data_IF_708905354174
#
_entry.id   IF_708905354174
#
_cell.length_a   1.000
_cell.length_b   1.000
_cell.length_c   1.000
_cell.angle_alpha   90.00
_cell.angle_beta   90.00
_cell.angle_gamma   90.00
#
_symmetry.space_group_name_H-M   'P 1'
#
loop_
_entity.id
_entity.type
_entity.pdbx_description
1 polymer ?
#
# COMPACT_ATOMS: atom_id res chain seq x y z
N UNK A 1 32.86 -24.82 65.43
CA UNK A 1 32.44 -23.77 65.67
C UNK A 1 31.34 -23.64 64.07
N UNK A 2 30.24 -24.00 64.79
CA UNK A 2 28.63 -23.96 63.70
C UNK A 2 28.62 -23.13 62.53
N UNK A 3 27.15 -23.34 61.65
CA UNK A 3 26.41 -24.86 61.30
C UNK A 3 26.31 -25.17 59.77
N UNK A 4 25.97 -25.75 59.79
CA UNK A 4 24.89 -26.56 58.22
C UNK A 4 24.05 -26.02 58.42
N UNK A 5 23.26 -25.86 57.20
CA UNK A 5 22.25 -25.76 56.37
C UNK A 5 21.91 -26.58 54.99
N UNK A 6 21.19 -27.73 54.86
CA UNK A 6 20.82 -28.15 53.58
C UNK A 6 19.62 -27.65 52.94
N UNK A 7 20.30 -27.31 51.92
CA UNK A 7 19.73 -26.88 50.55
C UNK A 7 18.63 -28.05 49.44
N UNK A 8 17.62 -28.31 50.16
CA UNK A 8 16.93 -29.55 49.44
C UNK A 8 16.54 -29.65 47.82
N UNK A 9 16.90 -30.47 47.12
CA UNK A 9 16.86 -30.63 45.47
C UNK A 9 15.49 -30.98 45.69
N UNK A 10 14.22 -30.03 45.31
CA UNK A 10 13.46 -30.40 44.66
C UNK A 10 13.34 -31.43 43.29
N UNK A 11 13.54 -32.52 43.22
CA UNK A 11 12.85 -33.44 42.55
C UNK A 11 11.26 -33.14 42.14
N UNK A 12 11.06 -32.46 40.77
CA UNK A 12 10.03 -32.54 40.03
C UNK A 12 9.87 -33.71 39.72
N UNK A 13 9.11 -34.76 40.67
CA UNK A 13 8.50 -36.46 39.72
C UNK A 13 7.43 -35.82 38.68
N UNK A 14 7.55 -35.03 37.66
CA UNK A 14 6.33 -34.85 36.81
C UNK A 14 6.28 -36.12 35.69
N UNK A 15 6.21 -37.22 35.46
CA UNK A 15 5.99 -37.69 34.68
C UNK A 15 5.66 -37.58 33.13
N UNK A 16 6.49 -36.33 32.75
CA UNK A 16 5.59 -36.11 30.81
C UNK A 16 7.32 -35.89 30.29
N UNK A 17 7.50 -36.98 29.51
CA UNK A 17 8.54 -37.21 28.46
C UNK A 17 8.79 -35.82 28.17
N UNK A 18 9.94 -35.00 27.58
CA UNK A 18 9.66 -33.62 26.47
C UNK A 18 9.71 -34.12 24.91
N UNK A 19 9.83 -35.13 24.61
CA UNK A 19 10.10 -35.65 23.52
C UNK A 19 8.49 -36.18 22.77
N UNK A 20 7.46 -35.67 23.55
CA UNK A 20 6.17 -36.23 23.52
C UNK A 20 5.36 -35.36 22.61
N UNK A 21 6.23 -33.99 22.47
CA UNK A 21 5.58 -32.41 22.43
C UNK A 21 6.21 -32.22 21.22
N UNK A 22 7.16 -32.99 20.11
CA UNK A 22 8.08 -32.29 19.00
C UNK A 22 7.62 -33.57 17.98
N UNK A 23 6.78 -34.38 17.96
CA UNK A 23 6.43 -35.08 16.90
C UNK A 23 5.13 -34.67 16.19
N UNK A 24 5.43 -32.95 15.61
CA UNK A 24 5.00 -32.45 14.69
C UNK A 24 5.09 -33.54 13.56
N UNK A 25 4.14 -34.76 13.05
CA UNK A 25 4.44 -35.04 12.04
C UNK A 25 4.33 -34.05 10.87
N UNK A 26 4.89 -34.50 9.42
CA UNK A 26 5.57 -33.48 8.51
C UNK A 26 4.16 -33.47 7.32
N UNK A 27 3.13 -33.24 7.95
CA UNK A 27 1.80 -32.94 7.18
C UNK A 27 1.69 -31.56 8.07
N UNK A 28 2.59 -30.56 6.72
CA UNK A 28 2.01 -29.15 6.73
C UNK A 28 0.30 -28.79 6.39
N UNK A 29 -0.21 -28.36 8.00
CA UNK A 29 -1.95 -28.22 8.09
C UNK A 29 -2.34 -27.31 7.30
N UNK A 30 -3.19 -28.30 6.30
CA UNK A 30 -4.49 -27.36 5.47
C UNK A 30 -4.66 -25.96 6.24
N UNK A 31 -4.36 -25.14 5.82
CA UNK A 31 -4.67 -23.76 6.52
C UNK A 31 -6.38 -24.01 6.42
N UNK A 32 -6.84 -23.82 7.57
CA UNK A 32 -8.44 -23.65 8.24
C UNK A 32 -8.83 -23.19 7.25
N UNK A 33 -9.87 -24.03 6.91
CA UNK A 33 -11.10 -23.92 5.84
C UNK A 33 -12.15 -22.30 5.67
N UNK A 34 -11.57 -21.12 6.24
CA UNK A 34 -11.31 -20.05 6.32
C UNK A 34 -10.16 -19.78 5.34
N UNK A 35 -10.67 -18.51 4.12
CA UNK A 35 -9.51 -18.32 3.36
C UNK A 35 -8.70 -16.99 4.22
N UNK A 36 -7.57 -17.02 4.52
CA UNK A 36 -6.98 -15.79 5.43
C UNK A 36 -6.97 -14.55 4.39
N UNK A 37 -7.81 -13.59 5.33
CA UNK A 37 -7.36 -11.98 4.81
C UNK A 37 -6.20 -11.12 4.55
N UNK A 38 -5.84 -11.35 3.73
CA UNK A 38 -3.78 -10.68 3.23
C UNK A 38 -4.42 -9.58 2.59
N UNK A 39 -3.65 -8.05 3.61
CA UNK A 39 -3.47 -6.80 2.64
C UNK A 39 -2.08 -6.85 2.57
N UNK A 40 -1.53 -6.19 1.46
CA UNK A 40 -0.50 -6.15 0.52
C UNK A 40 0.35 -4.31 0.47
N UNK A 41 1.09 -4.08 0.84
CA UNK A 41 1.28 -3.24 0.87
C UNK A 41 2.86 -2.91 0.19
N UNK A 42 2.90 -1.97 -0.87
CA UNK A 42 3.90 -2.65 -2.07
C UNK A 42 4.17 -0.98 -2.40
N UNK A 43 5.84 -0.89 -2.30
CA UNK A 43 6.63 0.43 -2.92
C UNK A 43 6.46 0.37 -4.55
N UNK A 44 5.88 1.80 -4.74
CA UNK A 44 6.39 1.88 -5.99
C UNK A 44 7.96 2.66 -6.84
N UNK A 45 8.23 3.13 -5.59
CA UNK A 45 9.63 3.20 -5.92
C UNK A 45 10.74 1.81 -5.98
N UNK A 46 12.12 2.07 -6.86
CA UNK A 46 12.22 0.93 -7.28
C UNK A 46 11.39 -0.12 -8.05
N UNK A 47 10.17 0.11 -9.06
CA UNK A 47 8.81 -0.70 -9.64
C UNK A 47 9.30 -2.05 -10.32
N UNK A 48 10.80 -2.12 -11.33
CA UNK A 48 11.11 -3.02 -11.70
C UNK A 48 11.40 -3.94 -10.81
N UNK A 49 11.52 -3.98 -9.10
CA UNK A 49 11.94 -5.07 -8.26
C UNK A 49 10.47 -5.11 -7.85
N UNK A 50 10.12 -3.92 -7.07
CA UNK A 50 8.80 -4.50 -6.46
C UNK A 50 7.80 -5.21 -6.67
N UNK A 51 7.82 -5.18 -8.28
CA UNK A 51 6.33 -5.93 -8.99
C UNK A 51 6.86 -7.49 -9.19
N UNK A 52 8.19 -7.78 -9.27
CA UNK A 52 8.60 -8.95 -9.24
C UNK A 52 8.33 -9.81 -7.77
N UNK A 53 8.68 -8.96 -6.61
CA UNK A 53 8.41 -9.26 -5.27
C UNK A 53 6.10 -9.66 -5.39
N UNK A 54 5.71 -8.56 -5.38
CA UNK A 54 4.47 -8.58 -5.73
C UNK A 54 3.58 -9.86 -6.60
N UNK A 55 4.47 -10.31 -7.68
CA UNK A 55 3.87 -11.31 -8.47
C UNK A 55 3.98 -12.42 -7.79
N UNK A 56 5.42 -12.56 -7.28
CA UNK A 56 5.52 -13.63 -5.68
C UNK A 56 4.67 -14.02 -5.02
N UNK A 57 4.67 -12.76 -4.53
CA UNK A 57 3.59 -12.58 -3.50
C UNK A 57 2.31 -13.18 -3.68
N UNK A 58 1.75 -12.91 -4.56
CA UNK A 58 0.17 -13.14 -5.18
C UNK A 58 0.41 -14.25 -5.79
N UNK A 59 1.32 -15.02 -6.43
CA UNK A 59 1.55 -16.45 -6.88
C UNK A 59 1.58 -17.44 -5.23
N UNK A 60 2.17 -16.72 -4.79
CA UNK A 60 2.08 -17.96 -3.24
C UNK A 60 0.72 -18.24 -2.60
N UNK A 61 -0.01 -17.03 -2.27
CA UNK A 61 -1.05 -16.75 -1.79
C UNK A 61 -2.09 -17.18 -2.80
N UNK A 62 -1.86 -17.43 -3.96
CA UNK A 62 -3.20 -18.13 -4.56
C UNK A 62 -2.49 -19.71 -4.82
N UNK A 63 -1.14 -19.75 -4.81
CA UNK A 63 -1.16 -21.53 -4.60
C UNK A 63 -1.63 -21.90 -2.87
N UNK A 64 -1.38 -21.19 -2.48
CA UNK A 64 -2.11 -21.47 -0.87
C UNK A 64 -3.54 -21.70 -0.58
N UNK A 65 -3.84 -20.75 -1.33
CA UNK A 65 -5.42 -20.70 -0.99
C UNK A 65 -6.66 -20.86 -1.85
N UNK A 66 -5.73 -21.54 -3.42
CA UNK A 66 -6.73 -21.43 -4.51
C UNK A 66 -7.31 -20.46 -5.05
N UNK A 67 -7.22 -19.08 -4.54
CA UNK A 67 -8.47 -18.27 -5.21
C UNK A 67 -7.95 -16.86 -4.90
N UNK A 68 -7.46 -15.26 -5.16
CA UNK A 68 -7.36 -14.18 -4.79
C UNK A 68 -8.28 -13.34 -4.12
N UNK A 69 -9.63 -13.76 -3.80
CA UNK A 69 -10.66 -12.82 -3.42
C UNK A 69 -9.76 -12.61 -2.15
N UNK A 70 -9.06 -12.96 -0.75
CA UNK A 70 -8.76 -12.54 0.18
C UNK A 70 -7.66 -11.61 -0.16
N UNK A 71 -7.06 -11.29 -0.78
CA UNK A 71 -5.94 -10.48 -1.00
C UNK A 71 -5.99 -9.12 -1.47
N UNK A 72 -5.50 -8.33 -0.97
CA UNK A 72 -5.94 -6.84 -1.44
C UNK A 72 -4.34 -6.36 -1.10
N UNK A 73 -4.72 -5.15 -2.16
CA UNK A 73 -2.74 -5.02 -2.75
C UNK A 73 -3.24 -2.91 -2.28
N UNK A 74 -2.27 -2.60 -1.74
CA UNK A 74 -1.95 -0.92 -1.64
C UNK A 74 -1.03 -0.55 -1.83
N UNK A 75 -0.68 0.54 -2.93
CA UNK A 75 0.60 1.03 -3.30
C UNK A 75 0.95 2.17 -2.06
N UNK A 76 2.16 2.11 -1.73
CA UNK A 76 3.34 2.87 -1.15
C UNK A 76 4.03 3.75 -2.28
N UNK A 77 4.47 5.49 -1.72
CA UNK A 77 5.08 5.92 -2.76
C UNK A 77 6.62 5.59 -2.43
N UNK A 78 6.80 5.48 -1.32
CA UNK A 78 8.41 4.43 -0.82
C UNK A 78 8.33 3.49 -0.25
N UNK A 79 9.99 3.49 0.04
CA UNK A 79 9.78 2.50 1.57
C UNK A 79 9.42 2.76 2.76
N UNK A 80 9.57 4.11 3.17
CA UNK A 80 9.26 5.09 4.33
C UNK A 80 7.94 5.02 4.14
N UNK A 81 6.88 5.42 3.59
CA UNK A 81 5.73 5.11 3.91
C UNK A 81 4.48 3.59 4.11
N UNK A 82 5.57 2.55 3.78
CA UNK A 82 5.38 1.31 4.02
C UNK A 82 4.72 1.30 5.51
N UNK A 83 5.25 1.66 6.55
CA UNK A 83 4.97 1.81 8.12
C UNK A 83 4.08 2.56 8.47
N UNK A 84 2.98 3.63 7.76
CA UNK A 84 1.77 4.18 8.00
C UNK A 84 0.75 3.37 7.36
N UNK A 85 1.12 2.71 6.02
CA UNK A 85 0.08 2.18 5.61
C UNK A 85 0.05 0.50 6.14
N UNK A 86 0.96 -0.17 6.40
CA UNK A 86 1.10 -1.20 7.22
C UNK A 86 0.38 -0.95 8.45
N UNK A 87 0.44 -0.27 9.56
CA UNK A 87 -0.16 0.53 10.72
C UNK A 87 -2.00 0.25 10.65
N UNK A 88 -2.64 1.23 9.19
CA UNK A 88 -3.53 1.12 9.13
C UNK A 88 -4.17 0.24 8.84
N UNK A 89 -3.60 -0.65 7.91
CA UNK A 89 -3.87 -2.08 7.54
C UNK A 89 -4.17 -2.91 8.66
N UNK A 90 -3.21 -3.09 9.46
CA UNK A 90 -3.28 -4.08 11.04
C UNK A 90 -4.56 -3.43 11.75
N UNK A 91 -4.53 -1.75 12.13
CA UNK A 91 -5.54 -1.55 13.18
C UNK A 91 -7.06 -1.70 12.27
N UNK A 92 -7.36 -1.42 11.49
CA UNK A 92 -8.97 -2.02 10.62
C UNK A 92 -9.36 -3.01 10.83
N UNK A 93 -8.66 -4.03 11.36
CA UNK A 93 -9.72 -4.93 11.86
C UNK A 93 -10.08 -6.28 10.65
N UNK A 94 -9.60 -5.88 9.15
CA UNK A 94 -10.37 -6.46 8.25
C UNK A 94 -8.99 -7.55 7.56
N UNK A 95 -8.06 -7.52 8.19
CA UNK A 95 -7.15 -8.32 7.53
C UNK A 95 -6.24 -9.33 8.63
N UNK A 96 -6.01 -11.01 8.43
CA UNK A 96 -5.60 -11.59 9.38
C UNK A 96 -3.97 -11.24 9.41
N UNK A 97 -3.70 -10.75 8.21
CA UNK A 97 -1.91 -10.65 8.15
C UNK A 97 -1.85 -9.23 6.93
N UNK A 98 -0.62 -8.93 7.37
CA UNK A 98 -0.42 -7.75 6.54
C UNK A 98 1.07 -7.75 5.84
N UNK A 99 1.59 -7.49 4.47
CA UNK A 99 2.75 -7.92 4.00
C UNK A 99 3.58 -6.46 3.30
N UNK A 100 4.52 -6.11 4.05
CA UNK A 100 5.28 -5.16 3.48
C UNK A 100 6.15 -5.52 2.40
N UNK A 101 6.24 -4.93 1.29
CA UNK A 101 6.95 -5.37 -0.26
C UNK A 101 7.74 -3.31 -0.09
N UNK A 102 9.35 -3.79 -0.69
CA UNK A 102 9.72 -2.87 -1.06
C UNK A 102 11.19 -2.92 -1.30
N UNK A 103 12.01 -1.80 -1.86
CA UNK A 103 13.16 -2.11 -2.44
C UNK A 103 13.92 -0.67 -1.79
N UNK A 104 14.75 -1.06 -0.69
CA UNK A 104 15.98 0.27 -1.10
C UNK A 104 17.12 -0.34 -1.24
N UNK A 105 17.94 0.27 -2.27
CA UNK A 105 19.20 -0.05 -2.82
C UNK A 105 20.07 1.58 -2.40
N UNK A 106 21.47 0.88 -1.64
CA UNK A 106 22.21 1.46 -1.28
C UNK A 106 22.54 2.90 -2.42
N UNK A 107 22.63 4.04 -2.15
CA UNK A 107 22.93 5.36 -2.67
C UNK A 107 24.24 5.75 -2.22
N UNK A 108 24.72 6.66 -2.75
CA UNK A 108 25.83 7.77 -1.60
C UNK A 108 25.81 8.12 -0.58
N UNK A 109 25.04 8.58 0.07
CA UNK A 109 24.35 8.86 1.94
C UNK A 109 23.64 7.89 2.40
N UNK A 110 24.23 8.35 3.69
CA UNK A 110 23.51 7.58 5.12
C UNK A 110 21.93 7.13 4.93
N UNK A 111 21.11 7.91 3.93
CA UNK A 111 19.73 8.03 3.94
C UNK A 111 18.97 6.31 3.82
N UNK A 112 20.00 5.61 3.04
CA UNK A 112 20.00 4.33 2.93
C UNK A 112 19.26 3.49 4.38
N UNK A 113 20.86 3.85 5.07
CA UNK A 113 20.69 3.24 6.21
C UNK A 113 19.43 3.61 7.28
N UNK A 114 19.05 5.19 7.27
CA UNK A 114 17.80 5.63 8.18
C UNK A 114 16.50 5.24 7.43
N UNK A 115 16.55 4.96 6.47
CA UNK A 115 15.14 4.71 5.87
C UNK A 115 15.08 2.88 6.06
N UNK A 116 16.14 1.84 5.76
CA UNK A 116 16.13 0.97 6.29
C UNK A 116 15.61 0.53 7.79
N UNK A 117 16.50 1.35 8.78
CA UNK A 117 16.10 0.98 9.89
C UNK A 117 15.21 1.40 10.41
N UNK A 118 14.84 2.69 9.97
CA UNK A 118 13.32 3.44 10.69
C UNK A 118 12.49 2.64 10.17
N UNK A 119 12.24 2.49 8.61
CA UNK A 119 10.88 0.91 8.32
C UNK A 119 11.07 -0.41 9.36
N UNK A 120 12.17 -1.02 9.18
CA UNK A 120 12.37 -2.08 9.34
C UNK A 120 11.47 -2.18 11.41
N UNK A 121 12.40 -1.18 11.91
CA UNK A 121 11.56 -1.30 13.48
C UNK A 121 9.84 -0.92 13.28
N UNK A 122 9.78 0.03 12.79
CA UNK A 122 7.94 0.71 12.75
C UNK A 122 7.40 -0.52 12.20
N UNK A 123 7.87 -1.22 11.24
CA UNK A 123 6.88 -2.88 11.09
C UNK A 123 6.70 -3.63 12.20
N UNK A 124 7.99 -3.77 12.85
CA UNK A 124 8.20 -4.83 13.88
C UNK A 124 7.03 -4.17 14.69
N UNK A 125 7.56 -2.69 15.31
CA UNK A 125 6.56 -1.95 16.37
C UNK A 125 5.19 -2.24 16.37
N UNK A 126 4.65 -2.04 15.06
CA UNK A 126 3.41 -2.43 14.07
C UNK A 126 2.89 -3.62 14.87
N UNK A 127 3.97 -4.67 14.34
CA UNK A 127 3.35 -6.51 14.85
C UNK A 127 3.00 -6.44 16.30
N UNK A 128 4.08 -5.74 17.12
CA UNK A 128 3.55 -5.92 18.25
C UNK A 128 2.61 -5.41 19.35
N UNK A 129 2.16 -4.11 18.56
CA UNK A 129 1.24 -3.47 19.16
C UNK A 129 -0.66 -3.72 18.60
N UNK A 130 -0.49 -4.52 17.02
CA UNK A 130 -1.40 -4.69 16.78
C UNK A 130 -1.82 -6.15 17.13
N UNK A 131 -0.83 -6.94 17.37
CA UNK A 131 -0.74 -8.39 17.07
C UNK A 131 -1.21 -8.91 15.43
N UNK A 132 -1.23 -8.15 14.23
CA UNK A 132 -1.75 -8.97 13.10
C UNK A 132 -0.12 -9.16 12.97
N UNK A 133 0.47 -10.15 12.45
CA UNK A 133 1.55 -10.48 11.83
C UNK A 133 2.06 -9.44 10.28
N UNK A 134 3.38 -8.80 10.38
CA UNK A 134 3.80 -8.49 9.37
C UNK A 134 4.85 -9.27 8.21
N UNK A 135 4.36 -9.48 6.56
CA UNK A 135 5.56 -10.46 6.26
C UNK A 135 6.55 -9.21 5.64
N UNK A 136 7.59 -9.62 6.28
CA UNK A 136 8.91 -8.91 6.09
C UNK A 136 9.46 -8.77 4.33
N UNK A 137 9.21 -8.21 3.27
CA UNK A 137 9.39 -8.41 2.22
C UNK A 137 9.86 -6.69 1.35
N UNK A 138 10.83 -6.65 2.57
CA UNK A 138 11.80 -5.01 1.77
C UNK A 138 12.71 -5.04 1.79
N UNK A 139 13.48 -5.12 0.78
CA UNK A 139 14.58 -5.78 0.37
C UNK A 139 15.53 -4.59 0.24
N UNK A 140 16.93 -4.53 1.30
CA UNK A 140 17.68 -3.92 1.48
C UNK A 140 18.95 -4.18 1.17
N UNK A 141 19.77 -3.57 -0.42
CA UNK A 141 20.53 -4.03 -1.00
C UNK A 141 21.94 -3.09 -1.05
N UNK A 142 22.76 -3.72 -1.50
CA UNK A 142 24.02 -2.65 -1.97
C UNK A 142 24.12 -2.34 -3.07
N UNK A 143 23.19 -2.97 -4.15
CA UNK A 143 23.18 -2.75 -5.24
C UNK A 143 22.48 -3.29 -6.42
N UNK A 144 22.15 -3.16 -7.36
CA UNK A 144 20.80 -3.74 -8.21
C UNK A 144 20.89 -5.28 -8.47
N UNK A 145 21.94 -6.08 -8.58
CA UNK A 145 22.25 -6.78 -8.88
C UNK A 145 21.81 -8.02 -7.63
N UNK A 146 22.30 -7.22 -6.27
CA UNK A 146 21.70 -8.18 -5.17
C UNK A 146 19.91 -8.10 -5.70
N UNK A 147 19.56 -6.46 -5.65
CA UNK A 147 17.59 -7.36 -5.32
C UNK A 147 17.39 -8.03 -6.58
N UNK A 148 17.89 -7.74 -8.05
CA UNK A 148 17.18 -8.83 -9.17
C UNK A 148 17.66 -10.45 -8.55
N UNK A 149 18.42 -10.72 -7.62
CA UNK A 149 18.61 -11.83 -7.41
C UNK A 149 17.94 -12.61 -6.29
N UNK A 150 16.98 -11.51 -5.33
CA UNK A 150 15.95 -12.05 -4.93
C UNK A 150 14.32 -11.48 -5.10
N UNK A 151 14.51 -10.80 -6.31
CA UNK A 151 13.04 -10.66 -7.26
C UNK A 151 12.69 -11.74 -7.86
N UNK A 152 12.95 -13.04 -7.81
CA UNK A 152 12.65 -13.75 -8.90
C UNK A 152 14.03 -14.41 -9.42
N UNK A 153 15.33 -13.99 -9.01
CA UNK A 153 16.55 -14.38 -9.36
C UNK A 153 17.13 -15.69 -8.98
N UNK A 154 18.49 -15.00 -9.29
CA UNK A 154 19.29 -16.93 -8.39
C UNK A 154 19.18 -17.00 -6.74
N UNK A 155 18.71 -16.29 -5.92
CA UNK A 155 18.38 -16.32 -4.68
C UNK A 155 17.15 -16.48 -4.35
N UNK A 156 15.87 -16.65 -5.51
CA UNK A 156 14.45 -16.68 -5.17
C UNK A 156 13.74 -15.74 -5.34
N UNK A 157 12.36 -15.47 -5.01
CA UNK A 157 11.43 -13.98 -4.84
C UNK A 157 11.08 -13.89 -2.61
N UNK A 158 12.02 -12.62 -2.89
CA UNK A 158 11.33 -12.32 -1.39
C UNK A 158 10.32 -12.17 -1.52
N UNK A 159 9.50 -11.42 -1.97
CA UNK A 159 7.85 -11.65 -2.09
C UNK A 159 6.76 -12.41 -1.63
N UNK A 160 7.47 -14.02 -2.63
CA UNK A 160 7.08 -15.39 -2.21
C UNK A 160 7.62 -15.67 -0.67
N UNK A 161 8.47 -15.74 -0.06
CA UNK A 161 9.13 -15.97 0.69
C UNK A 161 7.96 -14.88 2.01
N UNK A 162 8.19 -13.54 2.23
CA UNK A 162 7.35 -12.61 2.88
C UNK A 162 6.31 -13.39 2.64
N UNK A 163 5.06 -13.45 1.63
CA UNK A 163 3.58 -14.10 1.93
C UNK A 163 3.75 -15.53 2.26
N UNK A 164 4.10 -16.00 2.37
CA UNK A 164 4.61 -17.55 2.56
C UNK A 164 4.74 -17.85 4.45
N UNK A 165 5.49 -16.88 4.72
CA UNK A 165 5.75 -16.69 6.53
C UNK A 165 4.55 -15.51 7.03
N UNK A 166 3.67 -14.68 6.36
CA UNK A 166 2.66 -13.84 6.50
C UNK A 166 2.04 -15.54 7.02
N UNK A 167 1.49 -16.26 6.45
CA UNK A 167 0.55 -17.34 5.67
C UNK A 167 0.30 -18.33 7.47
N UNK A 168 1.49 -18.64 7.51
CA UNK A 168 1.88 -19.86 7.91
C UNK A 168 1.75 -18.82 9.70
N UNK A 169 2.41 -17.50 9.83
CA UNK A 169 2.24 -17.33 10.83
C UNK A 169 0.45 -17.17 11.51
N UNK A 170 -0.33 -16.79 10.66
CA UNK A 170 -1.66 -16.67 10.94
C UNK A 170 -1.93 -17.97 11.13
N UNK A 171 -1.80 -18.80 10.12
CA UNK A 171 -1.88 -20.64 11.02
C UNK A 171 -1.31 -20.75 12.23
N UNK A 172 -0.57 -20.51 12.68
CA UNK A 172 -0.07 -20.72 13.92
C UNK A 172 -0.44 -19.97 15.06
N UNK A 173 -0.83 -18.79 14.81
CA UNK A 173 -1.34 -17.73 15.75
C UNK A 173 -3.30 -18.43 16.08
N UNK A 174 -3.84 -18.72 14.70
CA UNK A 174 -5.38 -19.44 15.10
C UNK A 174 -4.55 -20.42 15.76
N UNK A 175 -4.00 -21.34 15.66
CA UNK A 175 -3.79 -22.37 16.74
C UNK A 175 -3.53 -22.16 18.09
N UNK A 176 -2.91 -21.40 18.28
CA UNK A 176 -1.90 -21.19 19.55
C UNK A 176 -4.02 -20.51 20.53
N UNK A 177 -4.66 -19.68 19.74
CA UNK A 177 -5.54 -19.33 20.10
C UNK A 177 -7.05 -20.32 20.02
N UNK A 178 -6.74 -21.19 19.64
CA UNK A 178 -7.64 -22.32 19.42
C UNK A 178 -7.31 -23.36 21.00
N UNK A 179 -6.28 -23.54 21.37
CA UNK A 179 -5.85 -24.00 22.45
C UNK A 179 -6.19 -23.76 23.59
N UNK A 180 -6.19 -22.41 23.56
CA UNK A 180 -6.56 -20.96 24.76
C UNK A 180 -8.36 -21.52 25.03
N UNK A 181 -8.99 -21.34 24.02
CA UNK A 181 -10.13 -21.42 23.72
C UNK A 181 -10.68 -22.85 24.16
N UNK A 182 -9.76 -24.01 24.61
CA UNK A 182 -10.33 -25.60 24.52
C UNK A 182 -10.41 -25.84 25.97
N UNK A 183 -9.75 -25.29 26.99
CA UNK A 183 -9.86 -25.78 28.15
C UNK A 183 -11.31 -25.75 28.69
N UNK A 184 -11.81 -27.50 29.31
CA UNK A 184 -12.84 -27.28 30.05
C UNK A 184 -12.75 -26.74 31.59
N UNK A 185 -13.65 -25.34 31.62
CA UNK A 185 -13.75 -24.66 32.56
C UNK A 185 -13.80 -23.31 32.97
N UNK A 186 -13.54 -22.26 32.08
CA UNK A 186 -13.77 -21.19 32.14
C UNK A 186 -14.23 -20.28 30.80
N UNK A 187 -15.51 -20.26 30.80
CA UNK A 187 -16.52 -19.01 30.33
C UNK A 187 -15.71 -17.76 30.37
N UNK A 188 -15.38 -16.90 29.89
CA UNK A 188 -14.62 -15.63 29.35
C UNK A 188 -14.74 -15.24 28.14
N UNK A 189 -15.60 -14.18 28.73
CA UNK A 189 -15.99 -13.11 27.36
C UNK A 189 -14.98 -12.67 26.28
N UNK A 190 -14.96 -12.40 25.31
CA UNK A 190 -13.99 -11.68 24.62
C UNK A 190 -13.09 -10.48 24.78
N UNK A 191 -11.98 -10.87 24.60
CA UNK A 191 -11.09 -9.70 25.41
C UNK A 191 -10.70 -8.53 24.43
N UNK A 192 -11.68 -8.51 23.55
CA UNK A 192 -11.35 -7.30 22.49
C UNK A 192 -12.08 -5.96 22.63
N UNK A 193 -12.53 -5.79 24.35
CA UNK A 193 -13.13 -4.83 24.22
C UNK A 193 -12.26 -4.33 25.89
N UNK A 194 -10.79 -3.90 25.96
CA UNK A 194 -10.72 -2.94 27.54
C UNK A 194 -8.96 -2.82 26.98
N UNK A 195 -8.26 -1.81 26.75
CA UNK A 195 -7.30 -1.44 26.55
C UNK A 195 -7.53 0.14 27.12
N UNK A 196 -8.08 0.57 28.17
CA UNK A 196 -8.09 1.72 28.50
C UNK A 196 -6.90 1.90 29.00
N UNK A 197 -6.25 3.37 27.96
CA UNK A 197 -4.83 3.94 27.71
C UNK A 197 -5.06 5.68 28.83
N UNK A 198 -5.78 5.62 29.85
CA UNK A 198 -6.05 6.90 30.63
C UNK A 198 -5.21 6.71 31.77
N UNK A 199 -3.71 6.66 31.61
CA UNK A 199 -2.79 7.79 32.84
C UNK A 199 -2.06 8.14 31.87
N UNK A 200 -1.57 9.46 31.65
CA UNK A 200 -1.43 10.51 32.22
C UNK A 200 -0.12 10.20 32.87
N UNK A 201 1.10 10.97 32.34
CA UNK A 201 1.92 11.36 32.89
C UNK A 201 2.20 12.95 32.44
N UNK A 202 1.67 14.00 33.33
CA UNK A 202 1.74 15.23 33.27
C UNK A 202 3.69 15.99 33.55
N UNK A 203 4.03 16.31 32.30
CA UNK A 203 4.97 17.67 32.67
C UNK A 203 5.12 18.08 31.26
N UNK A 204 4.15 19.21 32.09
CA UNK A 204 4.54 20.42 31.24
C UNK A 204 5.67 21.68 31.56
N UNK A 205 6.45 22.10 30.56
CA UNK A 205 7.50 22.59 30.75
C UNK A 205 7.12 23.92 29.73
N UNK A 206 6.35 25.13 29.94
CA UNK A 206 5.85 26.14 29.22
C UNK A 206 7.42 26.55 29.02
N UNK A 207 7.33 26.82 27.37
CA UNK A 207 8.08 27.76 26.46
C UNK A 207 7.41 28.81 26.13
N UNK A 208 7.44 29.97 26.15
CA UNK A 208 6.81 31.21 25.83
C UNK A 208 7.61 31.91 24.62
N UNK A 209 6.46 31.82 23.67
CA UNK A 209 6.92 32.83 22.77
C UNK A 209 7.15 31.94 21.14
N UNK A 210 6.07 32.03 20.26
CA UNK A 210 5.85 32.20 18.98
C UNK A 210 4.72 32.99 18.31
N UNK A 211 4.28 34.24 17.94
CA UNK A 211 3.67 34.72 17.61
C UNK A 211 3.17 34.39 16.05
N UNK A 212 1.86 34.74 15.69
CA UNK A 212 1.65 33.88 13.95
C UNK A 212 1.96 34.83 13.23
N UNK A 213 3.18 34.38 11.99
CA UNK A 213 3.29 35.36 10.97
C UNK A 213 2.03 35.17 10.19
N UNK A 214 2.07 36.52 10.11
CA UNK A 214 1.22 37.07 9.30
C UNK A 214 1.70 36.82 7.83
N UNK A 215 1.27 35.34 6.91
CA UNK A 215 1.32 35.86 5.10
C UNK A 215 0.57 37.25 4.21
N UNK A 216 1.88 37.59 3.60
CA UNK A 216 1.12 38.70 3.02
C UNK A 216 0.24 38.19 1.99
N UNK A 217 -1.09 38.98 1.45
CA UNK A 217 -2.12 38.21 0.36
C UNK A 217 -1.28 38.40 -0.99
N UNK A 218 -1.32 37.44 -1.54
CA UNK A 218 -1.06 36.81 -3.13
C UNK A 218 -1.80 38.02 -3.94
N UNK A 219 -1.22 38.99 -4.78
CA UNK A 219 -1.73 39.38 -5.53
C UNK A 219 -2.20 38.34 -6.77
N UNK A 220 -3.31 38.81 -7.28
CA UNK A 220 -3.93 37.70 -8.74
C UNK A 220 -3.66 38.31 -9.85
N UNK A 221 -2.39 38.28 -10.32
CA UNK A 221 -2.27 38.81 -12.05
C UNK A 221 -2.01 37.53 -12.98
N UNK A 222 -3.60 37.40 -13.42
CA UNK A 222 -3.62 36.66 -14.32
C UNK A 222 -5.22 37.85 -15.28
N UNK A 223 -4.53 37.86 -16.34
CA UNK A 223 -5.57 38.51 -17.81
C UNK A 223 -6.84 37.69 -17.52
N UNK A 224 -7.75 38.08 -17.51
CA UNK A 224 -8.77 37.55 -17.93
C UNK A 224 -8.79 37.48 -19.42
N UNK A 225 -8.80 36.37 -20.34
CA UNK A 225 -9.04 35.96 -21.76
C UNK A 225 -10.59 35.65 -21.57
N UNK A 226 -11.23 36.62 -22.75
CA UNK A 226 -12.44 36.30 -22.99
C UNK A 226 -12.42 35.21 -23.61
N UNK A 227 -14.22 34.62 -23.48
CA UNK A 227 -14.63 33.40 -24.08
C UNK A 227 -13.87 33.04 -25.60
N UNK A 228 -13.19 31.56 -25.30
CA UNK A 228 -12.98 31.32 -26.43
C UNK A 228 -12.77 29.67 -26.20
N UNK A 229 -13.83 28.76 -26.73
CA UNK A 229 -14.16 26.98 -26.23
C UNK A 229 -12.65 26.34 -26.35
N UNK A 230 -12.65 25.55 -25.21
CA UNK A 230 -11.56 24.99 -25.21
C UNK A 230 -11.17 23.77 -26.33
N UNK A 231 -9.54 23.53 -26.72
CA UNK A 231 -9.52 22.69 -27.77
C UNK A 231 -9.12 21.22 -27.53
N UNK A 232 -9.81 20.68 -26.23
CA UNK A 232 -10.28 19.46 -26.30
C UNK A 232 -11.02 18.87 -27.20
N UNK A 233 -11.97 19.80 -28.01
CA UNK A 233 -12.58 19.18 -28.82
C UNK A 233 -11.88 18.51 -30.20
N UNK A 234 -10.51 18.37 -30.10
CA UNK A 234 -10.04 18.16 -31.70
C UNK A 234 -9.84 16.65 -31.85
N UNK A 235 -9.74 16.08 -30.77
CA UNK A 235 -8.72 14.35 -31.23
C UNK A 235 -9.81 13.55 -30.91
N UNK A 236 -11.16 13.52 -30.20
CA UNK A 236 -12.05 12.53 -29.78
C UNK A 236 -14.14 12.65 -30.14
N UNK A 237 -13.58 14.11 -30.81
CA UNK A 237 -15.05 14.87 -31.28
C UNK A 237 -16.45 14.26 -30.06
N UNK A 238 -16.03 14.04 -28.26
CA UNK A 238 -16.54 14.11 -27.33
C UNK A 238 -16.59 15.65 -26.77
N UNK A 239 -17.63 16.10 -26.23
CA UNK A 239 -17.93 16.95 -25.87
C UNK A 239 -17.09 16.78 -23.92
N UNK A 240 -16.88 17.54 -23.48
CA UNK A 240 -16.43 18.01 -21.99
C UNK A 240 -17.54 18.80 -21.17
N UNK A 241 -17.96 18.69 -20.46
CA UNK A 241 -18.25 19.89 -18.92
C UNK A 241 -17.47 19.98 -17.87
N UNK A 242 -16.63 18.96 -17.70
CA UNK A 242 -15.76 19.33 -16.41
C UNK A 242 -14.86 19.91 -16.99
N UNK A 243 -13.80 20.70 -15.66
CA UNK A 243 -12.77 21.25 -15.85
C UNK A 243 -11.66 20.68 -16.66
N UNK A 244 -10.84 21.33 -17.92
CA UNK A 244 -9.29 20.61 -18.28
C UNK A 244 -8.60 19.88 -16.95
N UNK A 245 -8.39 20.43 -16.18
CA UNK A 245 -7.50 20.17 -14.84
C UNK A 245 -8.30 18.60 -13.99
N UNK A 246 -9.56 18.95 -14.33
CA UNK A 246 -10.35 17.29 -13.27
C UNK A 246 -9.88 16.22 -14.24
N UNK A 247 -10.26 16.70 -15.42
CA UNK A 247 -10.01 15.76 -16.91
C UNK A 247 -8.41 14.87 -16.50
N UNK A 248 -7.60 16.28 -16.38
CA UNK A 248 -6.20 14.94 -16.34
C UNK A 248 -5.95 14.90 -15.35
N UNK A 249 -6.36 14.75 -14.01
CA UNK A 249 -6.69 14.33 -12.83
C UNK A 249 -7.18 12.76 -13.11
N UNK A 250 -8.06 12.69 -13.44
CA UNK A 250 -8.68 11.23 -14.15
C UNK A 250 -7.71 10.44 -14.54
N UNK A 251 -7.18 10.91 -15.52
CA UNK A 251 -6.03 10.80 -16.70
C UNK A 251 -5.57 9.88 -16.58
N UNK A 252 -4.67 10.81 -15.01
CA UNK A 252 -3.21 10.14 -14.11
C UNK A 252 -3.57 9.13 -13.71
N UNK A 253 -4.84 8.87 -13.31
CA UNK A 253 -4.80 7.71 -12.17
C UNK A 253 -5.49 6.41 -13.46
N UNK A 254 -5.96 6.74 -14.40
CA UNK A 254 -5.61 5.13 -15.43
C UNK A 254 -5.07 5.64 -16.05
N UNK A 255 -3.40 6.46 -16.13
CA UNK A 255 -2.42 6.07 -16.61
C UNK A 255 -1.64 5.42 -15.47
N UNK A 256 -1.44 5.55 -14.56
CA UNK A 256 -1.16 5.20 -13.45
C UNK A 256 -1.51 3.77 -13.11
N UNK A 257 -2.87 2.85 -13.41
CA UNK A 257 -3.48 1.75 -13.20
C UNK A 257 -3.31 0.81 -14.40
N UNK A 258 -2.94 1.88 -15.53
CA UNK A 258 -2.30 1.33 -17.09
C UNK A 258 -1.16 0.76 -17.11
N UNK A 259 -0.12 1.11 -16.31
CA UNK A 259 1.31 1.12 -15.71
C UNK A 259 1.38 0.20 -14.44
N UNK A 260 0.56 0.01 -13.86
CA UNK A 260 0.14 -0.88 -12.48
C UNK A 260 0.33 -2.50 -13.11
N UNK A 261 -0.90 -2.37 -13.96
CA UNK A 261 -1.46 -3.96 -14.39
C UNK A 261 -1.09 -4.05 -15.72
N UNK A 262 -0.45 -3.18 -17.06
CA UNK A 262 -0.73 -3.43 -18.51
C UNK A 262 -1.76 -3.02 -19.01
N UNK A 263 -2.28 -3.22 -20.53
CA UNK A 263 -3.27 -2.42 -21.24
C UNK A 263 -4.36 -2.83 -20.69
N UNK A 264 -5.38 -2.53 -19.88
CA UNK A 264 -6.61 -2.79 -19.65
C UNK A 264 -7.96 -1.63 -20.53
N UNK A 265 -9.06 -3.11 -20.96
CA UNK A 265 -9.99 -2.31 -21.60
C UNK A 265 -11.14 -1.36 -20.67
N UNK A 266 -12.33 -0.62 -21.56
CA UNK A 266 -12.64 -0.08 -21.19
C UNK A 266 -13.60 -0.17 -19.49
N UNK A 267 -14.08 -1.39 -20.08
CA UNK A 267 -14.87 -1.94 -18.42
C UNK A 267 -13.86 -2.67 -17.67
N UNK A 268 -12.79 -3.40 -17.31
CA UNK A 268 -12.17 -3.26 -16.30
C UNK A 268 -11.71 -2.09 -16.03
N UNK A 269 -11.32 -1.03 -16.36
CA UNK A 269 -11.14 0.52 -16.03
C UNK A 269 -12.74 0.83 -15.76
N UNK A 270 -13.16 0.96 -15.66
CA UNK A 270 -14.57 1.47 -15.06
C UNK A 270 -14.70 0.54 -13.74
N UNK A 271 -14.72 -0.92 -13.60
CA UNK A 271 -15.17 -1.69 -12.91
C UNK A 271 -14.30 -1.61 -11.87
N UNK A 272 -12.77 -0.96 -11.96
CA UNK A 272 -11.65 -0.80 -10.43
C UNK A 272 -11.65 0.49 -10.27
N UNK A 273 -11.91 1.73 -10.70
CA UNK A 273 -11.62 2.98 -10.86
C UNK A 273 -12.19 3.85 -10.25
N UNK A 274 -13.87 3.53 -9.46
CA UNK A 274 -14.34 4.31 -8.64
C UNK A 274 -14.00 4.71 -7.55
N UNK A 275 -13.36 3.70 -6.88
CA UNK A 275 -12.38 3.35 -5.38
C UNK A 275 -11.54 5.13 -5.02
N UNK A 276 -10.77 4.79 -7.03
CA UNK A 276 -9.51 5.17 -6.69
C UNK A 276 -9.47 6.91 -7.09
N UNK A 277 -10.94 7.18 -7.93
CA UNK A 277 -11.34 8.97 -8.14
C UNK A 277 -11.65 9.09 -6.84
N UNK A 278 -12.20 7.98 -6.10
CA UNK A 278 -13.10 8.38 -4.88
C UNK A 278 -12.00 8.63 -3.40
N UNK A 279 -10.61 8.31 -3.80
CA UNK A 279 -9.52 8.34 -2.79
C UNK A 279 -8.98 9.97 -3.51
N UNK A 280 -8.94 10.13 -4.30
CA UNK A 280 -8.20 11.70 -5.06
C UNK A 280 -9.15 12.70 -5.42
N UNK A 281 -10.32 12.59 -4.99
CA UNK A 281 -11.06 13.56 -4.91
C UNK A 281 -11.78 13.88 -3.73
N UNK A 282 -11.50 13.02 -2.48
CA UNK A 282 -12.05 13.49 -0.73
C UNK A 282 -10.69 14.69 -0.15
N UNK A 283 -10.27 15.15 -1.10
CA UNK A 283 -9.60 16.46 -0.51
C UNK A 283 -10.39 17.97 -0.94
N UNK A 284 -11.09 18.39 -0.53
CA UNK A 284 -11.90 19.28 0.12
C UNK A 284 -11.93 19.18 1.31
N UNK A 285 -11.27 20.13 2.72
CA UNK A 285 -10.76 20.10 3.88
C UNK A 285 -12.11 20.53 4.72
N UNK A 286 -13.94 20.35 4.23
CA UNK A 286 -14.71 20.70 5.08
C UNK A 286 -15.93 19.86 5.12
N UNK A 287 -16.14 19.09 4.50
CA UNK A 287 -16.65 17.25 4.42
C UNK A 287 -16.73 16.59 5.58
N UNK A 288 -17.11 16.73 6.80
CA UNK A 288 -17.89 16.18 7.92
C UNK A 288 -19.23 15.88 7.57
N UNK A 289 -19.17 14.74 6.73
CA UNK A 289 -21.04 14.45 6.74
C UNK A 289 -20.89 13.94 4.84
N UNK A 290 -20.74 12.25 5.56
CA UNK A 290 -20.75 11.29 4.70
C UNK A 290 -21.90 10.56 5.08
N UNK A 291 -23.29 10.81 4.33
CA UNK A 291 -24.46 9.55 4.85
C UNK A 291 -24.14 8.69 3.99
N UNK A 292 -23.67 7.46 4.96
CA UNK A 292 -23.75 6.11 4.99
C UNK A 292 -25.03 5.53 4.67
N UNK A 293 -25.70 5.85 3.61
CA UNK A 293 -26.26 4.90 2.85
C UNK A 293 -26.40 3.35 3.31
N UNK A 294 -27.39 2.98 3.66
CA UNK A 294 -27.26 1.58 3.81
C UNK A 294 -28.60 1.11 2.35
N UNK A 295 -27.71 1.01 1.32
CA UNK A 295 -28.22 0.52 0.27
C UNK A 295 -27.08 -0.54 -0.63
N UNK A 296 -27.71 -1.20 -2.05
CA UNK A 296 -26.75 -1.66 -2.96
C UNK A 296 -25.49 -0.40 -2.99
N UNK A 297 -24.25 -1.00 -3.47
CA UNK A 297 -23.22 -0.35 -3.74
C UNK A 297 -23.68 0.57 -5.05
N UNK A 298 -23.56 2.14 -4.80
CA UNK A 298 -24.27 2.50 -5.92
C UNK A 298 -23.34 2.38 -7.12
N UNK A 299 -23.31 2.24 -8.40
CA UNK A 299 -23.11 2.00 -9.88
C UNK A 299 -22.27 2.74 -10.18
N UNK A 300 -21.04 2.86 -10.84
CA UNK A 300 -19.56 3.85 -10.90
C UNK A 300 -19.99 4.99 -11.47
N UNK A 301 -21.37 4.84 -12.36
CA UNK A 301 -21.78 6.45 -13.03
C UNK A 301 -22.60 7.07 -12.15
N UNK A 302 -23.05 6.13 -10.85
CA UNK A 302 -23.98 7.21 -10.05
C UNK A 302 -23.00 7.87 -9.24
N UNK A 303 -21.64 7.53 -8.69
CA UNK A 303 -20.76 7.81 -7.82
C UNK A 303 -20.13 9.17 -9.25
N UNK A 304 -20.00 8.90 -10.18
CA UNK A 304 -19.61 9.95 -10.59
C UNK A 304 -19.93 11.10 -11.15
N UNK A 305 -21.17 10.73 -11.35
CA UNK A 305 -22.73 11.98 -11.58
C UNK A 305 -22.90 12.64 -9.69
N UNK A 306 -22.23 12.20 -9.52
CA UNK A 306 -22.35 12.71 -7.74
C UNK A 306 -21.31 14.03 -7.47
N UNK A 307 -20.54 13.68 -8.04
CA UNK A 307 -19.00 14.39 -8.49
C UNK A 307 -18.81 15.31 -9.40
N UNK A 308 -20.46 15.57 -10.37
CA UNK A 308 -20.19 16.26 -11.27
C UNK A 308 -19.84 16.10 -12.84
N UNK A 309 -19.19 14.42 -13.01
CA UNK A 309 -18.60 14.51 -13.65
C UNK A 309 -19.63 13.35 -15.15
N UNK A 310 -19.71 13.65 -16.05
CA UNK A 310 -20.37 12.98 -17.15
C UNK A 310 -19.56 11.81 -18.17
N UNK A 311 -20.74 11.10 -18.29
CA UNK A 311 -19.98 9.81 -19.26
C UNK A 311 -18.81 10.06 -20.24
N UNK A 312 -18.88 10.89 -21.28
CA UNK A 312 -18.01 11.82 -21.49
C UNK A 312 -16.63 12.17 -21.41
N UNK A 313 -16.65 12.95 -19.53
CA UNK A 313 -15.62 13.39 -19.14
C UNK A 313 -14.95 12.01 -19.26
N UNK A 314 -15.34 11.40 -18.66
CA UNK A 314 -14.51 9.63 -18.37
C UNK A 314 -14.06 9.00 -19.35
N UNK A 315 -14.83 9.17 -20.87
CA UNK A 315 -14.10 9.19 -21.76
C UNK A 315 -12.81 9.77 -22.50
N UNK A 316 -13.30 10.70 -22.27
CA UNK A 316 -12.13 11.94 -23.00
C UNK A 316 -10.95 11.70 -21.86
N UNK A 317 -11.31 11.41 -20.21
CA UNK A 317 -9.86 11.62 -19.68
C UNK A 317 -9.53 9.71 -19.58
N UNK A 318 -10.11 8.65 -20.30
CA UNK A 318 -9.65 7.41 -20.41
C UNK A 318 -8.98 7.34 -21.58
N UNK A 319 -9.16 8.49 -22.74
CA UNK A 319 -9.05 8.53 -24.33
C UNK A 319 -7.41 8.81 -24.02
N UNK A 320 -7.21 9.94 -22.86
CA UNK A 320 -6.31 10.81 -22.77
C UNK A 320 -5.06 9.76 -21.77
N UNK A 321 -5.59 9.50 -20.57
CA UNK A 321 -4.63 8.17 -19.98
C UNK A 321 -4.04 7.02 -21.26
N UNK A 322 -4.61 6.45 -21.63
CA UNK A 322 -4.58 5.70 -22.91
C UNK A 322 -3.51 5.58 -23.90
N UNK A 323 -3.53 6.87 -24.64
CA UNK A 323 -2.43 8.15 -25.20
C UNK A 323 -1.45 8.02 -24.95
N UNK A 324 -1.34 8.29 -23.72
CA UNK A 324 0.00 8.36 -22.87
C UNK A 324 0.39 7.33 -22.54
N UNK A 325 -0.32 6.33 -21.61
CA UNK A 325 0.10 4.82 -21.91
C UNK A 325 0.65 4.17 -23.60
N UNK A 326 -0.01 4.20 -24.06
CA UNK A 326 0.62 3.89 -25.62
C UNK A 326 1.77 4.63 -25.89
N UNK A 327 2.42 5.77 -25.99
CA UNK A 327 3.28 6.30 -26.17
C UNK A 327 4.66 6.36 -25.09
N UNK A 328 4.23 5.64 -23.90
CA UNK A 328 4.71 5.75 -22.84
C UNK A 328 6.52 5.60 -22.82
N UNK A 329 6.53 4.43 -23.77
CA UNK A 329 8.64 4.11 -24.28
C UNK A 329 8.86 5.54 -25.04
N UNK A 330 7.97 5.98 -25.98
CA UNK A 330 9.10 7.35 -26.57
C UNK A 330 9.10 8.40 -25.61
N UNK A 331 7.77 8.50 -24.62
CA UNK A 331 8.50 9.40 -23.39
C UNK A 331 9.58 9.82 -22.38
N UNK A 332 9.16 7.89 -22.40
CA UNK A 332 10.47 7.52 -21.64
C UNK A 332 11.76 7.94 -22.28
N UNK A 333 12.25 7.89 -23.52
CA UNK A 333 12.86 7.73 -23.89
C UNK A 333 13.72 9.49 -23.88
N UNK A 334 12.70 10.19 -24.05
CA UNK A 334 12.77 11.62 -24.44
C UNK A 334 13.47 12.55 -22.86
N UNK A 335 12.71 11.54 -22.04
CA UNK A 335 13.03 11.93 -20.22
C UNK A 335 14.39 11.68 -20.25
N UNK A 336 15.17 10.31 -20.43
CA UNK A 336 15.87 10.17 -20.55
C UNK A 336 17.04 10.82 -20.99
N UNK A 337 17.08 11.10 -22.33
CA UNK A 337 17.68 12.19 -22.96
C UNK A 337 17.87 13.23 -22.07
N UNK A 338 17.00 14.24 -21.66
CA UNK A 338 16.64 15.33 -21.35
C UNK A 338 17.21 15.66 -19.49
N UNK A 339 17.14 14.07 -19.09
CA UNK A 339 17.83 13.90 -17.23
C UNK A 339 18.20 12.81 -17.47
N UNK A 340 19.51 12.16 -17.74
CA UNK A 340 20.47 10.95 -17.91
C UNK A 340 20.35 10.46 -16.50
N UNK A 341 20.92 11.25 -15.66
CA UNK A 341 20.89 11.09 -13.58
C UNK A 341 19.51 10.82 -13.43
N UNK A 342 18.08 10.99 -13.64
CA UNK A 342 16.71 10.25 -13.36
C UNK A 342 15.83 9.89 -14.25
N UNK A 343 16.70 8.52 -14.25
CA UNK A 343 16.09 7.39 -15.69
C UNK A 343 14.21 7.18 -15.08
N UNK A 344 13.84 6.79 -16.27
CA UNK A 344 12.63 6.75 -15.79
C UNK A 344 12.33 5.55 -14.72
N UNK A 345 13.42 4.90 -14.48
CA UNK A 345 13.15 3.83 -13.46
C UNK A 345 13.56 3.91 -12.32
N UNK A 346 14.25 5.21 -11.60
CA UNK A 346 14.20 6.30 -10.66
C UNK A 346 12.90 6.91 -10.10
N UNK A 347 12.29 7.27 -11.18
CA UNK A 347 10.90 8.37 -10.95
C UNK A 347 10.15 7.54 -9.96
N UNK A 348 9.31 8.61 -9.17
CA UNK A 348 7.97 8.11 -8.64
C UNK A 348 7.42 7.56 -9.60
N UNK A 349 6.65 6.61 -9.09
CA UNK A 349 5.72 6.22 -10.14
C UNK A 349 4.68 7.55 -10.68
N UNK A 350 4.05 8.61 -9.73
CA UNK A 350 3.37 9.32 -9.76
C UNK A 350 3.68 10.42 -10.87
N UNK A 351 4.89 10.87 -10.68
CA UNK A 351 6.25 11.85 -11.36
C UNK A 351 5.92 11.80 -12.93
N UNK A 352 6.27 10.39 -12.97
CA UNK A 352 6.35 9.65 -14.09
C UNK A 352 5.62 9.49 -14.71
N UNK A 353 4.39 8.72 -14.49
CA UNK A 353 2.99 9.22 -14.84
C UNK A 353 2.16 10.93 -15.51
N UNK A 354 2.57 11.80 -14.31
CA UNK A 354 2.91 13.28 -15.22
C UNK A 354 3.72 13.31 -16.33
N UNK A 355 4.75 13.37 -16.09
CA UNK A 355 5.56 13.79 -17.25
C UNK A 355 5.34 13.21 -18.75
N UNK A 356 4.35 11.29 -18.82
CA UNK A 356 4.29 10.92 -19.34
C UNK A 356 3.20 11.59 -20.22
N UNK A 357 1.92 12.23 -19.24
CA UNK A 357 1.08 12.87 -19.54
C UNK A 357 0.84 13.84 -20.40
N UNK A 358 2.04 14.49 -20.36
CA UNK A 358 2.59 16.07 -20.62
C UNK A 358 3.50 15.60 -21.64
N UNK A 359 4.01 15.14 -22.00
CA UNK A 359 4.69 14.12 -23.27
C UNK A 359 4.21 13.83 -24.52
N UNK A 360 2.84 12.88 -23.95
CA UNK A 360 1.82 13.11 -24.55
C UNK A 360 1.05 14.19 -25.44
N UNK A 361 0.22 15.17 -24.30
CA UNK A 361 -0.56 16.02 -24.59
C UNK A 361 0.45 17.48 -25.36
N UNK A 362 1.62 17.40 -25.12
CA UNK A 362 2.55 18.38 -26.23
C UNK A 362 2.79 18.09 -27.32
N UNK A 363 2.78 16.61 -27.57
CA UNK A 363 3.15 16.04 -28.98
C UNK A 363 1.83 15.74 -29.50
N UNK A 364 0.77 15.59 -29.34
CA UNK A 364 -0.32 15.43 -30.09
C UNK A 364 -0.98 16.82 -29.93
N UNK A 365 -0.24 17.95 -29.44
CA UNK A 365 -1.00 19.06 -29.45
C UNK A 365 -2.44 19.57 -28.74
N UNK A 366 -2.69 18.43 -28.07
CA UNK A 366 -3.87 18.83 -27.44
C UNK A 366 -4.35 19.66 -26.30
N UNK A 367 -2.90 20.07 -25.40
CA UNK A 367 -2.74 21.56 -24.76
C UNK A 367 -2.02 22.45 -25.98
N UNK A 368 -2.95 23.87 -26.41
CA UNK A 368 -1.80 24.70 -26.96
C UNK A 368 -0.77 25.44 -26.74
#
# INVERSE_FOLDING_TARGET
>A
MHPKHRGKTLLWKGRHNPASMLHMTSKEREITAVQPRVAVAVSTYNAWITRELLAGARNEYLRRTGSEKGLLVFPAAGAFELTAICRNLAEIGKFDAVVALGCVIRGETEHFDYICDSVTHGLTEITLRTGIPIGFGLLTCNNAEQAESRAGGEKGNKGTEAMSAALQTVATLHTINDLVTNEPGTSSKNPRSNIDLTQQDDNQQENPGNEPVSRPPVTSLVPEAEGQSSPAEKSTGLRTKAEPRQVRQIALVVLYELDARGEMDAEQISRDMPLAILMLLKRDDNDEDLPRKKGPAPSDMEICRSFGFEENDLKVAYNLGMGAFRKREEADQMMLGLAPDWPPDRQPALDRCILRLAYYEMTENITP
#
